data_IF_751916504941
#
_entry.id   IF_751916504941
#
_cell.length_a   1.000
_cell.length_b   1.000
_cell.length_c   1.000
_cell.angle_alpha   90.00
_cell.angle_beta   90.00
_cell.angle_gamma   90.00
#
_symmetry.space_group_name_H-M   'P 1'
#
loop_
_entity.id
_entity.type
_entity.pdbx_description
1 polymer ?
#
# COMPACT_ATOMS: atom_id res chain seq x y z
N UNK A 1 -29.11 15.24 -11.38
CA UNK A 1 -28.53 14.73 -9.68
C UNK A 1 -27.81 13.85 -9.68
N UNK A 2 -27.17 12.66 -9.81
CA UNK A 2 -26.17 11.79 -9.58
C UNK A 2 -26.21 11.31 -7.88
N UNK A 3 -27.25 10.04 -7.90
CA UNK A 3 -27.39 9.65 -6.54
C UNK A 3 -25.62 9.36 -6.11
N UNK A 4 -25.43 9.96 -5.02
CA UNK A 4 -23.97 9.66 -4.64
C UNK A 4 -23.44 8.51 -3.67
N UNK A 5 -23.14 6.94 -4.21
CA UNK A 5 -22.91 6.08 -3.38
C UNK A 5 -21.63 6.27 -2.77
N UNK A 6 -21.71 5.89 -0.97
CA UNK A 6 -20.36 6.08 -0.10
C UNK A 6 -19.82 5.10 -0.80
N UNK A 7 -18.57 5.13 -1.21
CA UNK A 7 -17.51 4.31 -1.40
C UNK A 7 -17.53 3.35 -0.08
N UNK A 8 -18.32 1.98 -0.50
CA UNK A 8 -18.00 0.24 0.50
C UNK A 8 -16.95 -0.40 0.17
N UNK A 9 -16.04 -0.52 1.31
CA UNK A 9 -15.48 -1.78 1.15
C UNK A 9 -15.72 -2.92 1.90
N UNK A 10 -15.90 -4.28 1.36
CA UNK A 10 -16.77 -5.48 1.57
C UNK A 10 -15.33 -5.70 2.55
N UNK A 11 -16.19 -7.08 3.76
CA UNK A 11 -15.13 -7.36 4.76
C UNK A 11 -13.89 -8.00 4.55
N UNK A 12 -14.59 -8.89 3.50
CA UNK A 12 -13.05 -9.17 2.73
C UNK A 12 -11.71 -8.11 2.09
N UNK A 13 -12.16 -7.06 2.10
CA UNK A 13 -10.91 -5.85 1.79
C UNK A 13 -10.51 -5.39 2.80
N UNK A 14 -11.39 -5.11 3.65
CA UNK A 14 -10.97 -4.09 4.95
C UNK A 14 -10.59 -5.86 5.73
N UNK A 15 -10.36 -6.80 6.01
CA UNK A 15 -9.57 -7.88 6.45
C UNK A 15 -8.52 -8.06 6.15
N UNK A 16 -8.21 -8.09 4.79
CA UNK A 16 -7.37 -8.35 3.83
C UNK A 16 -5.82 -7.51 3.99
N UNK A 17 -6.88 -6.19 3.68
CA UNK A 17 -6.08 -4.49 3.96
C UNK A 17 -5.26 -4.21 5.39
N UNK A 18 -6.14 -4.83 6.18
CA UNK A 18 -5.42 -4.74 7.31
C UNK A 18 -4.95 -5.62 7.84
N UNK A 19 -4.43 -7.05 7.38
CA UNK A 19 -3.83 -8.01 7.64
C UNK A 19 -2.15 -7.42 7.07
N UNK A 20 -2.91 -6.80 5.50
CA UNK A 20 -1.46 -6.77 4.68
C UNK A 20 -0.69 -5.17 5.67
N UNK A 21 -1.85 -4.77 6.27
CA UNK A 21 -1.08 -3.31 6.84
C UNK A 21 0.10 -3.87 8.00
N UNK A 22 -0.31 -5.26 9.24
CA UNK A 22 0.70 -5.37 10.15
C UNK A 22 1.65 -6.42 9.66
N UNK A 23 1.29 -6.90 7.93
CA UNK A 23 2.49 -7.54 7.55
C UNK A 23 3.62 -6.55 7.20
N UNK A 24 3.05 -5.19 6.63
CA UNK A 24 4.00 -4.49 6.21
C UNK A 24 5.02 -3.64 7.40
N UNK A 25 4.22 -2.99 8.45
CA UNK A 25 4.69 -2.37 9.99
C UNK A 25 5.55 -3.38 10.64
N UNK A 26 5.40 -4.58 10.24
CA UNK A 26 6.47 -5.97 11.00
C UNK A 26 7.32 -5.63 9.79
N UNK A 27 7.39 -5.70 8.08
CA UNK A 27 8.73 -6.04 7.51
C UNK A 27 9.41 -4.88 8.13
N UNK A 28 8.57 -3.35 7.50
CA UNK A 28 9.42 -1.96 8.39
C UNK A 28 10.50 -2.25 9.20
N UNK A 29 10.15 -2.61 10.62
CA UNK A 29 9.75 -1.75 11.42
C UNK A 29 10.91 -3.09 12.17
N UNK A 30 11.23 -3.86 12.08
CA UNK A 30 11.82 -5.08 12.34
C UNK A 30 13.11 -5.35 11.97
N UNK A 31 12.80 -5.32 10.03
CA UNK A 31 14.36 -5.43 9.28
C UNK A 31 15.39 -4.12 9.90
N UNK A 32 15.22 -3.47 10.46
CA UNK A 32 15.84 -2.21 10.96
C UNK A 32 16.91 -2.58 12.23
N UNK A 33 16.58 -3.86 13.01
CA UNK A 33 17.39 -5.43 14.02
C UNK A 33 17.72 -5.99 12.95
N UNK A 34 17.40 -6.14 11.80
CA UNK A 34 17.96 -7.67 10.93
C UNK A 34 19.28 -7.33 10.77
N UNK A 35 20.03 -8.37 10.68
CA UNK A 35 21.90 -8.56 10.73
C UNK A 35 21.84 -9.92 9.43
N UNK A 36 21.84 -9.05 7.84
CA UNK A 36 22.01 -9.88 7.04
C UNK A 36 23.22 -11.10 7.44
N UNK A 37 23.33 -12.31 6.69
CA UNK A 37 24.74 -13.23 6.60
C UNK A 37 25.37 -12.49 5.81
N UNK A 38 27.00 -12.82 6.36
CA UNK A 38 27.96 -12.52 5.71
C UNK A 38 29.22 -13.49 5.59
N UNK A 39 29.54 -13.71 5.14
CA UNK A 39 30.78 -15.30 4.79
C UNK A 39 31.03 -16.28 6.33
N UNK A 40 31.86 -15.01 7.25
CA UNK A 40 31.88 -15.53 8.31
C UNK A 40 30.90 -15.40 9.64
N UNK A 41 29.94 -15.21 8.80
CA UNK A 41 28.57 -14.35 10.34
C UNK A 41 27.56 -14.76 9.93
N UNK A 42 26.65 -15.76 10.54
CA UNK A 42 25.24 -16.38 10.29
C UNK A 42 24.35 -15.08 10.71
N UNK A 43 22.95 -15.00 9.69
CA UNK A 43 22.72 -13.94 9.93
C UNK A 43 21.91 -13.97 11.36
N UNK A 44 21.19 -13.13 12.37
CA UNK A 44 20.57 -13.06 12.91
C UNK A 44 19.26 -13.62 13.32
N UNK A 45 18.53 -13.27 14.51
CA UNK A 45 16.52 -14.18 14.52
C UNK A 45 16.51 -13.03 14.01
N UNK A 46 16.23 -11.42 14.12
CA UNK A 46 15.47 -10.55 13.31
C UNK A 46 15.52 -10.98 11.41
N UNK A 47 16.54 -10.71 11.04
CA UNK A 47 16.65 -11.35 9.44
C UNK A 47 15.97 -12.45 8.80
N UNK A 48 16.67 -13.52 9.82
CA UNK A 48 15.45 -14.81 9.26
C UNK A 48 14.02 -14.76 9.67
N UNK A 49 13.73 -14.29 10.82
CA UNK A 49 12.20 -14.07 10.57
C UNK A 49 11.67 -12.80 9.84
N UNK A 50 12.46 -11.99 9.50
CA UNK A 50 12.14 -10.40 8.24
C UNK A 50 12.00 -11.97 6.72
N UNK A 51 12.93 -12.74 6.37
CA UNK A 51 12.54 -13.95 5.44
C UNK A 51 11.39 -14.38 5.55
N UNK A 52 11.29 -15.64 6.32
CA UNK A 52 10.04 -16.17 6.66
C UNK A 52 8.68 -15.48 6.52
N UNK A 53 8.54 -14.14 7.18
CA UNK A 53 7.11 -13.34 7.35
C UNK A 53 7.60 -12.79 5.93
N UNK A 54 8.16 -12.82 5.32
CA UNK A 54 8.31 -12.26 3.47
C UNK A 54 7.74 -12.85 2.91
N UNK A 55 8.02 -14.43 3.01
CA UNK A 55 7.48 -15.37 2.30
C UNK A 55 5.38 -15.17 2.34
N UNK A 56 5.49 -15.53 3.77
CA UNK A 56 4.21 -15.00 4.49
C UNK A 56 3.20 -13.65 3.98
N UNK A 57 3.83 -12.82 3.64
CA UNK A 57 3.84 -11.67 3.68
C UNK A 57 3.19 -11.52 1.46
N UNK A 58 4.06 -12.06 1.10
CA UNK A 58 3.51 -12.33 -0.18
C UNK A 58 2.79 -13.16 -0.60
N UNK A 59 2.46 -14.29 0.20
CA UNK A 59 1.12 -14.86 0.06
C UNK A 59 -0.03 -13.87 0.29
N UNK A 60 0.01 -13.27 1.35
CA UNK A 60 -0.74 -12.65 1.59
C UNK A 60 -1.18 -11.38 0.19
N UNK A 61 0.15 -10.93 -0.40
CA UNK A 61 -0.22 -9.79 -1.22
C UNK A 61 -0.56 -10.16 -2.33
N UNK A 62 -0.37 -11.75 -2.65
CA UNK A 62 -0.98 -12.72 -3.63
C UNK A 62 -2.64 -12.45 -3.84
N UNK A 63 -2.66 -12.93 -2.41
CA UNK A 63 -4.46 -13.41 -2.44
C UNK A 63 -4.92 -11.93 -2.32
N UNK A 64 -4.78 -10.23 -2.05
CA UNK A 64 -5.42 -9.04 -2.06
C UNK A 64 -5.79 -9.28 -4.19
N UNK A 65 -4.30 -9.02 -4.59
CA UNK A 65 -3.81 -9.18 -5.97
C UNK A 65 -5.49 -9.70 -6.60
N UNK A 66 -5.33 -11.63 -6.34
CA UNK A 66 -6.44 -12.14 -6.41
C UNK A 66 -7.80 -11.98 -6.04
N UNK A 67 -8.06 -11.19 -5.02
CA UNK A 67 -9.23 -10.46 -4.53
C UNK A 67 -9.39 -8.86 -5.27
N UNK A 68 -8.76 -8.31 -5.69
CA UNK A 68 -8.72 -7.06 -6.60
C UNK A 68 -8.98 -7.55 -7.59
N UNK A 69 -8.95 -8.68 -8.52
CA UNK A 69 -9.22 -8.98 -9.53
C UNK A 69 -11.13 -9.75 -9.88
N UNK A 70 -11.16 -10.24 -8.70
CA UNK A 70 -12.32 -11.19 -8.47
C UNK A 70 -14.16 -10.33 -7.79
N UNK A 71 -12.94 -9.05 -7.18
CA UNK A 71 -13.98 -8.22 -6.43
C UNK A 71 -14.92 -7.26 -7.37
N UNK A 72 -16.63 -7.30 -6.85
CA UNK A 72 -17.50 -6.47 -7.60
C UNK A 72 -17.86 -5.15 -6.85
N UNK A 73 -18.66 -4.40 -7.05
CA UNK A 73 -18.60 -3.02 -6.54
C UNK A 73 -18.04 -2.41 -5.84
N UNK A 74 -16.58 -2.31 -6.19
CA UNK A 74 -15.77 -1.50 -4.96
C UNK A 74 -15.08 -0.85 -5.85
N UNK A 75 -14.01 0.12 -5.72
CA UNK A 75 -12.91 0.73 -6.58
C UNK A 75 -12.38 -0.15 -7.90
N UNK A 76 -13.07 0.22 -8.80
CA UNK A 76 -12.46 -0.48 -10.40
C UNK A 76 -11.21 -0.82 -10.29
N UNK A 77 -10.96 -2.22 -11.36
CA UNK A 77 -9.35 -2.14 -11.03
C UNK A 77 -8.52 -1.51 -12.48
N UNK A 78 -9.23 -1.03 -12.94
CA UNK A 78 -8.67 0.39 -13.98
C UNK A 78 -8.41 1.58 -13.16
N UNK A 79 -9.66 2.21 -12.34
CA UNK A 79 -9.27 2.76 -11.30
C UNK A 79 -7.66 2.97 -10.82
N UNK A 80 -7.36 1.46 -9.83
CA UNK A 80 -6.16 1.26 -9.43
C UNK A 80 -4.77 1.62 -10.20
N UNK A 81 -5.11 1.14 -11.43
CA UNK A 81 -3.96 1.51 -12.45
C UNK A 81 -4.14 1.93 -13.81
N UNK A 82 -4.43 3.36 -13.25
CA UNK A 82 -4.72 4.43 -14.46
C UNK A 82 -3.52 5.19 -15.69
N UNK A 83 -2.38 4.33 -15.77
CA UNK A 83 -1.26 4.88 -15.66
C UNK A 83 -1.57 4.16 -17.52
N UNK A 84 -1.96 3.37 -17.84
CA UNK A 84 -1.83 2.68 -19.14
C UNK A 84 -3.00 3.97 -20.16
N UNK A 85 -3.44 4.77 -19.69
CA UNK A 85 -4.82 6.13 -20.34
C UNK A 85 -4.88 7.12 -19.86
N UNK A 86 -4.55 7.66 -21.22
CA UNK A 86 -4.36 9.12 -21.21
C UNK A 86 -5.54 9.96 -20.28
N UNK A 87 -6.83 9.33 -20.73
CA UNK A 87 -8.38 10.01 -20.15
C UNK A 87 -7.69 9.74 -18.44
N UNK A 88 -7.63 8.75 -17.92
CA UNK A 88 -7.24 8.71 -16.30
C UNK A 88 -6.58 9.04 -15.77
N UNK A 89 -5.22 9.49 -16.51
CA UNK A 89 -4.17 10.46 -16.24
C UNK A 89 -4.53 11.90 -16.10
N UNK A 90 -5.46 12.21 -16.95
CA UNK A 90 -5.96 13.71 -17.02
C UNK A 90 -6.71 13.72 -16.11
N UNK A 91 -7.63 12.73 -15.75
CA UNK A 91 -8.63 12.65 -14.80
C UNK A 91 -7.42 13.00 -13.20
N UNK A 92 -6.82 12.28 -12.76
CA UNK A 92 -5.86 12.27 -11.61
C UNK A 92 -5.31 13.40 -11.76
N UNK A 93 -4.79 14.24 -12.90
CA UNK A 93 -4.77 15.38 -12.80
C UNK A 93 -5.38 16.60 -12.48
N UNK A 94 -6.32 16.59 -13.16
CA UNK A 94 -7.17 17.35 -12.64
C UNK A 94 -7.87 17.15 -11.08
N UNK A 95 -7.77 16.22 -10.58
CA UNK A 95 -7.97 16.06 -9.49
C UNK A 95 -7.18 16.13 -8.38
N UNK A 96 -5.88 16.35 -8.62
CA UNK A 96 -4.87 17.01 -7.78
C UNK A 96 -4.71 18.57 -8.32
N UNK A 97 -5.30 18.99 -8.84
CA UNK A 97 -5.82 20.72 -8.79
C UNK A 97 -6.71 20.97 -7.76
N UNK A 98 -6.95 20.18 -7.68
CA UNK A 98 -8.15 20.08 -6.45
C UNK A 98 -7.60 20.04 -5.41
N UNK A 99 -7.11 18.72 -5.06
CA UNK A 99 -6.37 18.86 -3.92
C UNK A 99 -5.03 20.00 -3.73
N UNK A 100 -4.35 20.42 -4.61
CA UNK A 100 -3.43 21.73 -4.68
C UNK A 100 -4.50 22.96 -4.12
N UNK A 101 -5.39 23.00 -4.93
CA UNK A 101 -6.44 24.53 -4.51
C UNK A 101 -6.98 24.51 -2.90
N UNK A 102 -7.56 23.37 -2.44
CA UNK A 102 -7.92 23.32 -1.21
C UNK A 102 -6.54 22.83 0.26
N UNK A 103 -5.42 22.80 -0.66
CA UNK A 103 -4.24 22.68 0.33
C UNK A 103 -3.79 24.75 0.68
N UNK A 104 -3.79 25.08 -0.52
CA UNK A 104 -3.70 26.61 -0.03
C UNK A 104 -4.39 27.55 0.61
N UNK A 105 -6.09 26.80 0.61
CA UNK A 105 -6.88 27.38 1.66
C UNK A 105 -6.99 26.94 3.15
N UNK A 106 -5.93 26.06 3.33
CA UNK A 106 -5.44 25.24 4.62
C UNK A 106 -6.67 24.06 4.79
N UNK A 107 -7.60 23.72 3.93
CA UNK A 107 -8.56 22.52 3.53
C UNK A 107 -8.00 21.12 2.81
N UNK A 108 -8.77 20.39 3.53
CA UNK A 108 -8.71 18.95 2.77
C UNK A 108 -9.94 18.86 2.05
N UNK A 109 -10.15 18.52 0.29
CA UNK A 109 -11.26 17.29 -0.21
C UNK A 109 -12.11 16.59 0.72
N UNK A 110 -13.50 16.77 0.49
CA UNK A 110 -13.69 15.72 1.47
C UNK A 110 -13.41 14.22 0.48
N UNK A 111 -13.31 13.52 2.10
CA UNK A 111 -13.20 12.59 1.81
C UNK A 111 -13.75 10.97 1.18
N UNK A 112 -15.24 11.60 1.25
CA UNK A 112 -16.63 10.90 1.07
C UNK A 112 -16.47 9.95 -0.20
N UNK A 113 -15.82 10.17 -1.24
CA UNK A 113 -16.11 10.51 -2.76
C UNK A 113 -14.44 9.64 -3.11
N UNK A 114 -14.72 8.73 -3.90
CA UNK A 114 -13.14 7.64 -4.56
C UNK A 114 -12.33 8.38 -5.52
N UNK A 115 -11.46 9.55 -5.60
CA UNK A 115 -11.12 10.06 -6.56
C UNK A 115 -9.80 9.56 -6.83
N UNK A 116 -10.04 10.05 -8.32
CA UNK A 116 -8.85 9.11 -9.36
C UNK A 116 -7.35 9.08 -8.87
N UNK A 117 -7.30 10.02 -8.32
CA UNK A 117 -5.47 10.93 -7.08
C UNK A 117 -5.62 9.22 -6.13
N UNK A 118 -6.10 9.55 -5.16
CA UNK A 118 -6.78 8.32 -4.04
C UNK A 118 -6.47 6.85 -4.50
N UNK A 119 -7.33 6.36 -5.46
CA UNK A 119 -7.44 4.86 -6.17
C UNK A 119 -5.79 4.75 -6.84
N UNK A 120 -5.41 5.63 -7.38
CA UNK A 120 -3.85 5.62 -8.19
C UNK A 120 -3.21 5.44 -7.17
N UNK A 121 -2.95 6.57 -5.77
CA UNK A 121 -2.19 5.93 -4.52
C UNK A 121 -2.54 4.28 -4.33
N UNK A 122 -3.51 3.80 -4.25
CA UNK A 122 -4.27 2.83 -3.82
C UNK A 122 -3.54 2.06 -4.45
N UNK A 123 -3.35 1.61 -6.06
CA UNK A 123 -2.61 1.20 -6.70
C UNK A 123 -1.27 1.23 -6.42
N UNK A 124 -0.46 2.27 -6.68
CA UNK A 124 1.13 2.39 -6.37
C UNK A 124 1.30 2.18 -4.84
N UNK A 125 0.65 1.60 -3.81
CA UNK A 125 1.15 0.88 -2.47
C UNK A 125 0.83 -0.53 -3.30
N UNK A 126 -0.44 -1.09 -3.72
CA UNK A 126 -0.26 -2.49 -4.03
C UNK A 126 0.57 -2.82 -4.75
N UNK A 127 0.74 -2.13 -5.83
CA UNK A 127 2.53 -2.72 -7.07
C UNK A 127 3.28 -2.23 -5.99
N UNK A 128 4.19 -1.52 -4.71
CA UNK A 128 5.12 -1.51 -4.37
C UNK A 128 5.35 -2.34 -3.38
N UNK A 129 4.35 -2.94 -2.91
CA UNK A 129 4.22 -3.95 -2.14
C UNK A 129 4.32 -5.70 -2.58
N UNK A 130 4.22 -5.46 -3.96
CA UNK A 130 4.49 -6.72 -4.82
C UNK A 130 5.85 -7.04 -4.88
N UNK A 131 6.35 -5.49 -5.66
CA UNK A 131 8.18 -4.99 -5.88
C UNK A 131 8.55 -5.76 -4.97
N UNK A 132 8.20 -5.44 -3.20
CA UNK A 132 9.43 -5.87 -1.94
C UNK A 132 8.84 -7.37 -2.09
N UNK A 133 7.70 -8.23 -2.21
CA UNK A 133 7.42 -9.08 -1.85
C UNK A 133 7.96 -9.98 -3.05
N UNK A 134 8.16 -9.94 -4.29
CA UNK A 134 8.70 -10.63 -4.89
C UNK A 134 10.19 -10.39 -4.97
N UNK A 135 10.94 -9.26 -4.62
CA UNK A 135 12.29 -8.96 -4.87
C UNK A 135 12.59 -9.78 -3.44
N UNK A 136 12.25 -9.78 -2.17
CA UNK A 136 12.42 -10.45 -1.29
C UNK A 136 12.54 -11.95 -1.07
N UNK A 137 11.21 -12.44 -1.95
CA UNK A 137 11.59 -13.74 -2.19
C UNK A 137 12.22 -14.66 -3.07
N UNK A 138 12.95 -13.28 -3.89
CA UNK A 138 14.20 -13.91 -5.21
C UNK A 138 15.59 -13.72 -3.95
N UNK A 139 15.56 -12.74 -2.87
CA UNK A 139 16.69 -12.78 -2.19
C UNK A 139 17.12 -13.79 -1.39
N UNK A 140 15.85 -14.32 -0.76
CA UNK A 140 15.51 -15.89 -0.21
C UNK A 140 16.03 -16.89 -0.78
N UNK A 141 15.76 -17.12 -2.08
CA UNK A 141 16.78 -18.15 -2.64
C UNK A 141 18.61 -18.21 -2.37
N UNK A 142 18.79 -17.45 -2.06
CA UNK A 142 20.79 -16.63 -2.29
C UNK A 142 21.03 -16.97 -0.52
N UNK A 143 22.09 -17.65 -0.49
CA UNK A 143 22.65 -18.14 1.01
C UNK A 143 23.68 -16.36 1.29
N UNK A 144 24.05 -16.10 0.68
CA UNK A 144 24.66 -14.36 1.21
C UNK A 144 23.85 -13.83 -0.03
N UNK A 145 22.66 -12.68 0.02
CA UNK A 145 21.88 -12.00 -0.66
C UNK A 145 22.50 -10.35 -0.69
N UNK A 146 22.60 -10.28 -2.21
CA UNK A 146 23.79 -9.50 -2.54
C UNK A 146 22.90 -8.51 -4.22
N UNK A 147 23.96 -7.72 -4.89
CA UNK A 147 23.71 -7.88 -5.92
C UNK A 147 22.93 -6.68 -6.23
N UNK A 148 21.79 -6.73 -7.89
CA UNK A 148 21.06 -5.61 -7.92
C UNK A 148 20.02 -5.74 -7.30
N UNK A 149 19.38 -7.21 -7.23
CA UNK A 149 18.05 -7.11 -6.61
C UNK A 149 18.18 -6.80 -5.07
N UNK A 150 18.92 -6.71 -4.69
CA UNK A 150 19.27 -6.30 -3.29
C UNK A 150 19.25 -4.89 -2.90
N UNK A 151 19.62 -4.23 -3.79
CA UNK A 151 19.66 -2.75 -3.75
C UNK A 151 17.96 -2.30 -4.41
N UNK A 152 17.81 -2.71 -6.00
CA UNK A 152 16.36 -3.26 -5.58
C UNK A 152 15.21 -2.75 -4.55
N UNK A 153 15.52 -4.62 -3.67
CA UNK A 153 14.99 -4.30 -2.46
C UNK A 153 14.75 -3.17 -1.49
N UNK A 154 15.59 -2.97 -1.72
CA UNK A 154 16.27 -1.17 0.11
C UNK A 154 15.69 -0.16 -0.51
N UNK A 155 15.62 -0.07 -2.56
CA UNK A 155 15.41 0.84 -2.58
C UNK A 155 13.56 1.22 -2.73
N UNK A 156 13.37 0.16 -3.45
CA UNK A 156 11.52 0.08 -2.79
C UNK A 156 11.18 -0.43 -1.60
N UNK A 157 11.77 -0.35 -0.76
CA UNK A 157 11.60 -0.20 0.64
C UNK A 157 11.93 0.75 1.42
N UNK A 158 12.57 1.82 0.91
CA UNK A 158 12.44 2.84 1.37
C UNK A 158 11.29 3.59 0.22
N UNK A 159 10.86 3.12 -0.71
CA UNK A 159 9.32 4.02 -1.37
C UNK A 159 8.04 3.47 -0.70
N UNK A 160 8.29 2.38 0.58
CA UNK A 160 7.52 1.58 0.64
C UNK A 160 6.96 2.56 2.61
N UNK A 161 8.15 2.70 2.80
CA UNK A 161 8.43 4.16 3.92
C UNK A 161 7.64 4.90 3.55
N UNK A 162 8.00 5.64 2.54
CA UNK A 162 7.60 6.96 1.85
C UNK A 162 5.69 6.68 1.49
N UNK A 163 5.60 5.80 0.99
CA UNK A 163 3.86 5.21 0.77
C UNK A 163 3.28 5.40 2.17
N UNK A 164 3.69 4.27 3.44
CA UNK A 164 3.12 4.00 4.74
C UNK A 164 2.79 5.47 5.42
N UNK A 165 4.28 6.48 5.62
CA UNK A 165 4.15 7.70 6.11
C UNK A 165 2.85 8.17 5.56
N UNK A 166 3.58 8.39 4.00
CA UNK A 166 2.26 9.68 3.55
C UNK A 166 0.99 8.96 3.42
N UNK A 167 0.61 7.90 3.44
CA UNK A 167 -0.86 7.53 3.33
C UNK A 167 -1.61 6.90 4.57
N UNK A 168 -0.97 6.74 5.60
CA UNK A 168 -1.44 6.64 7.20
C UNK A 168 -1.77 8.22 7.73
N UNK A 169 -0.60 8.73 7.23
CA UNK A 169 -0.35 10.25 7.84
C UNK A 169 -1.48 10.79 7.28
N UNK A 170 -2.28 10.94 5.98
CA UNK A 170 -3.16 11.44 5.30
C UNK A 170 -4.29 11.02 6.22
N UNK A 171 -4.94 9.90 5.93
CA UNK A 171 -5.87 9.22 7.08
C UNK A 171 -5.89 9.54 8.10
N UNK A 172 -4.78 9.27 8.76
CA UNK A 172 -4.92 10.09 10.22
C UNK A 172 -5.05 11.65 10.30
N UNK A 173 -4.91 12.68 9.40
CA UNK A 173 -4.96 13.55 9.21
C UNK A 173 -6.60 13.89 8.97
N UNK A 174 -7.12 12.84 7.90
CA UNK A 174 -8.33 13.24 7.59
C UNK A 174 -9.66 13.19 8.75
N UNK A 175 -9.11 12.04 9.71
CA UNK A 175 -9.76 11.60 10.75
C UNK A 175 -9.59 12.60 11.75
N UNK A 176 -8.70 13.34 12.17
CA UNK A 176 -8.63 14.31 13.06
C UNK A 176 -9.48 15.88 12.55
N UNK A 177 -9.49 16.09 11.36
CA UNK A 177 -10.45 16.55 10.69
C UNK A 177 -12.35 16.40 10.30
N UNK A 178 -12.20 15.07 10.76
CA UNK A 178 -13.76 14.62 11.50
C UNK A 178 -14.04 13.98 9.94
N UNK A 179 -13.69 13.94 9.02
CA UNK A 179 -13.28 12.93 7.91
C UNK A 179 -13.54 11.47 8.12
N UNK A 180 -14.45 10.26 8.20
CA UNK A 180 -14.56 9.14 9.17
C UNK A 180 -13.68 7.98 7.80
N UNK A 181 -12.93 8.09 7.89
CA UNK A 181 -11.57 8.09 6.99
C UNK A 181 -11.61 6.01 7.20
N UNK A 182 -10.90 6.60 8.78
CA UNK A 182 -10.72 5.43 9.47
C UNK A 182 -11.20 4.44 10.38
N UNK A 183 -12.38 4.90 10.56
CA UNK A 183 -13.77 4.17 11.13
C UNK A 183 -14.29 3.57 9.51
N UNK A 184 -14.48 4.01 8.67
CA UNK A 184 -15.37 3.29 7.41
C UNK A 184 -14.24 2.05 6.69
N UNK A 185 -12.60 2.22 6.31
CA UNK A 185 -12.09 1.28 6.86
C UNK A 185 -11.76 0.21 7.62
N UNK A 186 -12.12 0.34 9.20
CA UNK A 186 -11.70 -0.59 10.37
C UNK A 186 -13.25 -0.71 11.02
N UNK A 187 -13.68 -0.32 10.54
CA UNK A 187 -15.21 -1.04 10.96
C UNK A 187 -15.87 -2.23 10.73
N UNK A 188 -16.87 -2.65 11.31
CA UNK A 188 -17.61 -3.93 11.13
C UNK A 188 -18.68 -3.71 9.83
N UNK A 189 -19.17 -2.30 9.93
CA UNK A 189 -19.93 -1.72 9.53
C UNK A 189 -19.92 -1.00 8.16
N UNK A 190 -20.76 -1.99 6.82
CA UNK A 190 -20.63 -0.86 5.42
C UNK A 190 -21.15 0.36 5.00
#
# INVERSE_FOLDING_TARGET
MSAHNPIRHSWSTKLLHFFLLLCVLWQLIFVQFAERPRANRPANFFFQLHEWVGLGTLGGVVLFWLWVVVRRAETPFLALFPWFSLRRLAAIRDDLRVYLASLRQLRLPDADEESPLVSAVHGLGLLTALAMAISGAWLFTMTLPAGLMLDIHKAVSNLMWAYLISHAGLAVLHQFLGHPVLQRMFSRNP
#
